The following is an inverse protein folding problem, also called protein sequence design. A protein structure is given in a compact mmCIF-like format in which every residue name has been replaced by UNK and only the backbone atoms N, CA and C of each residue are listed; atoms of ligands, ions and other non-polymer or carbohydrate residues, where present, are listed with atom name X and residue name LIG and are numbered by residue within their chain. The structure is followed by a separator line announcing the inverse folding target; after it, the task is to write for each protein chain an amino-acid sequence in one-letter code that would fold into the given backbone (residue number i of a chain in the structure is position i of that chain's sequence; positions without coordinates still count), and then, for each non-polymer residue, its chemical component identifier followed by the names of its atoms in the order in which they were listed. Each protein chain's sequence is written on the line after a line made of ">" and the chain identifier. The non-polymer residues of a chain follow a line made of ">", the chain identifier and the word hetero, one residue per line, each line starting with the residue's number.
data_IF_172104297136
#
_entry.id   IF_172104297136
#
_cell.length_a   1.000
_cell.length_b   1.000
_cell.length_c   1.000
_cell.angle_alpha   90.00
_cell.angle_beta   90.00
_cell.angle_gamma   90.00
#
_symmetry.space_group_name_H-M   'P 1'
#
loop_
_entity.id
_entity.type
_entity.pdbx_description
1 polymer ?
#
# COMPACT_ATOMS: atom_id res chain seq x y z
N UNK A 1 -27.68 2.18 -8.86
CA UNK A 1 -26.12 2.01 -9.14
C UNK A 1 -25.29 3.52 -8.68
N UNK A 2 -24.89 3.79 -7.80
CA UNK A 2 -23.81 4.63 -6.77
C UNK A 2 -22.29 3.96 -6.89
N UNK A 3 -21.30 5.34 -7.34
CA UNK A 3 -20.44 4.46 -7.45
C UNK A 3 -19.53 4.40 -5.69
N UNK A 4 -19.31 3.81 -5.50
CA UNK A 4 -18.78 3.47 -4.11
C UNK A 4 -17.18 3.92 -3.95
N UNK A 5 -16.58 4.35 -4.99
CA UNK A 5 -15.35 4.88 -5.11
C UNK A 5 -15.78 6.67 -4.86
N UNK A 6 -16.54 7.07 -4.16
CA UNK A 6 -17.04 7.92 -4.31
C UNK A 6 -17.41 8.54 -2.47
N UNK A 7 -18.33 7.46 -2.14
CA UNK A 7 -18.75 7.63 -0.55
C UNK A 7 -17.27 7.18 0.48
N UNK A 8 -16.45 6.63 0.10
CA UNK A 8 -15.12 6.65 0.65
C UNK A 8 -14.72 7.81 1.55
N UNK A 9 -14.76 8.98 0.58
CA UNK A 9 -13.95 10.24 0.50
C UNK A 9 -14.96 11.14 1.63
N UNK A 10 -16.47 10.87 1.84
CA UNK A 10 -17.65 11.73 2.32
C UNK A 10 -17.26 10.89 4.03
N UNK A 11 -16.75 10.02 4.75
CA UNK A 11 -16.58 9.71 6.10
C UNK A 11 -16.19 10.74 6.79
N UNK A 12 -16.68 11.50 8.05
CA UNK A 12 -16.33 12.53 8.52
C UNK A 12 -14.82 12.29 9.38
N UNK A 13 -13.96 11.64 9.20
CA UNK A 13 -12.72 11.61 10.03
C UNK A 13 -11.97 11.22 8.42
N UNK A 14 -10.76 12.00 8.41
CA UNK A 14 -9.56 11.51 8.00
C UNK A 14 -8.75 10.65 7.95
N UNK A 15 -8.93 9.81 6.80
CA UNK A 15 -8.51 8.60 6.68
C UNK A 15 -7.22 8.96 5.76
N UNK A 16 -5.63 8.55 6.47
CA UNK A 16 -4.39 9.06 5.80
C UNK A 16 -4.57 7.59 5.09
N UNK A 17 -4.35 7.23 3.65
CA UNK A 17 -4.47 6.18 2.94
C UNK A 17 -3.62 6.21 1.94
N UNK A 18 -2.58 5.00 1.56
CA UNK A 18 -1.71 5.28 0.42
C UNK A 18 -1.59 3.89 -0.23
N UNK A 19 -1.20 3.97 -1.60
CA UNK A 19 -1.23 2.96 -2.65
C UNK A 19 -0.20 2.08 -3.24
N UNK A 20 0.08 0.53 -3.02
CA UNK A 20 0.80 0.59 -4.10
C UNK A 20 0.50 -0.98 -4.51
N UNK A 21 1.16 -0.71 -6.00
CA UNK A 21 0.64 -1.90 -6.73
C UNK A 21 1.78 -3.01 -6.91
N UNK A 22 1.20 -4.18 -6.42
CA UNK A 22 2.67 -5.20 -6.77
C UNK A 22 2.35 -6.35 -7.44
N UNK A 23 3.29 -7.05 -8.31
CA UNK A 23 3.26 -8.05 -9.31
C UNK A 23 3.90 -9.27 -8.66
N UNK A 24 3.88 -10.33 -8.61
CA UNK A 24 4.79 -11.67 -8.74
C UNK A 24 5.13 -12.13 -10.21
N UNK A 25 6.44 -12.00 -10.27
CA UNK A 25 6.55 -13.22 -11.54
C UNK A 25 7.13 -14.57 -10.88
N UNK A 26 6.63 -15.66 -12.31
CA UNK A 26 7.05 -16.68 -11.93
C UNK A 26 8.60 -16.98 -12.52
N UNK A 27 8.95 -18.15 -11.35
CA UNK A 27 10.36 -19.11 -11.77
C UNK A 27 10.27 -18.83 -13.38
N UNK A 28 11.60 -18.18 -13.85
CA UNK A 28 11.66 -17.95 -15.05
C UNK A 28 12.34 -19.33 -15.71
N UNK A 29 11.35 -20.58 -16.66
CA UNK A 29 12.48 -20.80 -17.80
C UNK A 29 12.80 -19.78 -18.79
N UNK A 30 14.28 -20.03 -19.21
CA UNK A 30 14.78 -19.25 -19.66
C UNK A 30 14.28 -18.11 -21.18
N UNK A 31 14.33 -16.97 -21.13
CA UNK A 31 14.32 -16.81 -22.72
C UNK A 31 15.70 -16.19 -23.76
N UNK A 32 15.98 -16.93 -24.20
CA UNK A 32 16.67 -16.34 -25.10
C UNK A 32 15.84 -15.52 -26.35
N UNK A 33 15.54 -14.34 -26.03
CA UNK A 33 15.65 -13.21 -27.65
C UNK A 33 15.92 -12.00 -27.24
N UNK A 34 16.37 -11.08 -27.64
CA UNK A 34 16.68 -9.74 -28.16
C UNK A 34 15.81 -8.44 -26.94
N UNK A 35 17.16 -7.62 -27.06
CA UNK A 35 17.33 -6.41 -26.85
C UNK A 35 17.02 -5.47 -28.39
N UNK A 36 15.87 -4.89 -28.59
CA UNK A 36 15.71 -3.75 -29.39
C UNK A 36 15.24 -2.82 -29.04
N UNK A 37 16.95 -2.22 -29.08
CA UNK A 37 16.59 -0.26 -28.63
C UNK A 37 15.93 0.41 -30.04
N UNK A 38 15.06 1.39 -29.47
CA UNK A 38 15.09 2.37 -30.28
C UNK A 38 15.24 3.56 -29.71
N UNK A 39 16.19 5.01 -30.31
CA UNK A 39 15.91 5.94 -29.67
C UNK A 39 14.77 7.30 -30.10
N UNK A 40 14.31 8.06 -29.23
CA UNK A 40 14.40 9.43 -29.68
C UNK A 40 13.33 10.25 -28.75
N UNK A 41 13.89 11.17 -28.66
CA UNK A 41 13.09 12.22 -27.82
C UNK A 41 11.84 12.63 -28.14
N UNK A 42 11.64 13.18 -27.41
CA UNK A 42 10.31 14.65 -27.78
C UNK A 42 9.62 15.09 -26.18
N UNK A 43 10.01 16.13 -25.84
CA UNK A 43 9.10 17.45 -25.66
C UNK A 43 8.26 17.54 -24.36
N UNK A 44 8.39 18.73 -22.93
CA UNK A 44 8.02 19.12 -22.40
C UNK A 44 6.66 18.80 -21.95
N UNK A 45 5.95 18.87 -20.50
CA UNK A 45 5.45 19.79 -19.76
C UNK A 45 5.76 20.28 -18.80
N UNK A 46 6.16 21.19 -18.54
CA UNK A 46 6.15 21.88 -17.38
C UNK A 46 4.80 22.43 -16.63
N UNK A 47 4.24 21.29 -16.04
CA UNK A 47 3.09 21.24 -15.14
C UNK A 47 3.63 22.16 -14.28
N UNK A 48 3.29 23.51 -13.85
CA UNK A 48 3.18 23.92 -12.44
C UNK A 48 1.66 23.64 -11.75
N UNK A 49 1.80 22.78 -11.57
CA UNK A 49 0.83 22.13 -10.00
C UNK A 49 1.17 22.76 -9.03
N UNK A 50 0.10 24.06 -8.59
CA UNK A 50 0.09 24.08 -7.44
C UNK A 50 -0.15 22.70 -6.73
N UNK A 51 0.60 23.28 -5.65
CA UNK A 51 0.75 21.73 -4.79
C UNK A 51 -0.01 22.20 -3.37
N UNK A 52 -1.21 21.74 -3.73
CA UNK A 52 -2.23 21.17 -2.19
C UNK A 52 -1.59 20.50 -2.12
N UNK A 53 -0.58 20.64 -0.98
CA UNK A 53 -0.10 19.19 0.50
C UNK A 53 -1.53 18.49 0.60
N UNK A 54 -2.59 17.61 -0.26
CA UNK A 54 -2.78 16.37 0.60
C UNK A 54 -1.50 16.19 1.76
N UNK A 55 -1.86 15.76 3.04
CA UNK A 55 -1.01 15.22 4.43
C UNK A 55 -1.53 13.77 3.83
N UNK A 56 -0.71 12.87 2.71
CA UNK A 56 -1.01 11.34 2.50
C UNK A 56 0.15 10.64 2.67
N UNK A 57 0.17 9.36 3.49
CA UNK A 57 1.19 8.38 3.70
C UNK A 57 2.10 8.21 2.34
N UNK A 58 3.27 8.41 2.86
CA UNK A 58 4.37 8.31 1.51
C UNK A 58 4.55 6.66 1.62
N UNK A 59 5.04 6.13 0.23
CA UNK A 59 5.38 4.98 -0.08
C UNK A 59 6.18 5.04 -1.14
N UNK A 60 7.17 4.54 -1.26
CA UNK A 60 8.56 4.32 -2.04
C UNK A 60 8.24 3.27 -3.29
N UNK A 61 8.39 3.50 -4.72
CA UNK A 61 8.10 2.90 -5.42
C UNK A 61 6.73 2.40 -5.70
N UNK A 62 5.95 3.11 -6.84
CA UNK A 62 4.61 3.09 -6.72
C UNK A 62 4.38 1.18 -7.80
N UNK A 63 5.50 0.50 -8.06
CA UNK A 63 5.26 -0.71 -8.88
C UNK A 63 6.55 -1.74 -8.49
N UNK A 64 6.28 -2.69 -7.43
CA UNK A 64 7.34 -3.33 -7.09
C UNK A 64 6.78 -4.87 -7.65
N UNK A 65 8.45 -5.65 -8.12
CA UNK A 65 7.97 -6.78 -9.01
C UNK A 65 8.88 -7.89 -7.97
N UNK A 66 8.75 -8.72 -7.80
CA UNK A 66 9.67 -9.68 -7.35
C UNK A 66 8.90 -11.64 -7.70
N UNK A 67 10.05 -12.20 -7.74
CA UNK A 67 10.02 -13.77 -8.26
C UNK A 67 9.52 -14.28 -7.29
N UNK A 68 8.86 -15.28 -7.34
CA UNK A 68 8.69 -16.55 -6.23
C UNK A 68 9.29 -16.98 -5.67
N UNK A 69 8.98 -17.01 -4.54
CA UNK A 69 9.99 -17.87 -3.25
C UNK A 69 11.11 -16.60 -2.62
N UNK A 70 11.12 -14.94 -3.19
CA UNK A 70 11.89 -14.51 -2.59
C UNK A 70 10.85 -13.73 -1.58
N UNK A 71 11.46 -12.70 -0.31
CA UNK A 71 11.28 -11.62 0.44
C UNK A 71 10.70 -10.29 0.09
N UNK A 72 9.91 -9.96 0.59
CA UNK A 72 8.97 -8.31 0.04
C UNK A 72 8.17 -7.73 1.30
N UNK A 73 8.98 -6.53 1.49
CA UNK A 73 8.26 -5.48 2.33
C UNK A 73 7.76 -4.01 1.63
N UNK A 74 6.52 -3.98 2.20
CA UNK A 74 5.79 -2.70 1.79
C UNK A 74 5.73 -1.69 3.12
N UNK A 75 6.62 -0.53 3.19
CA UNK A 75 6.79 0.21 4.02
C UNK A 75 5.37 1.22 3.76
N UNK A 76 4.82 1.73 5.38
CA UNK A 76 3.79 2.92 5.47
C UNK A 76 4.39 3.82 6.32
N UNK A 77 5.10 5.34 5.46
CA UNK A 77 5.65 6.09 5.89
C UNK A 77 4.57 6.93 6.73
N UNK A 78 5.35 7.96 7.93
CA UNK A 78 4.86 8.85 8.45
C UNK A 78 3.52 8.30 9.39
N UNK A 79 3.68 7.04 9.79
CA UNK A 79 2.56 6.78 10.76
C UNK A 79 2.73 6.79 12.54
N UNK A 80 3.57 8.02 12.59
CA UNK A 80 3.79 8.76 13.66
C UNK A 80 2.50 9.98 13.43
N UNK A 81 2.05 10.42 12.43
CA UNK A 81 1.48 11.66 12.14
C UNK A 81 -0.54 10.68 12.87
N UNK A 82 -0.42 9.82 12.96
CA UNK A 82 -1.54 8.92 13.23
C UNK A 82 -1.73 9.17 14.54
N UNK A 83 -3.05 9.60 14.94
CA UNK A 83 -3.86 9.78 16.25
C UNK A 83 -4.43 8.86 17.12
N UNK A 84 -4.82 7.52 16.06
CA UNK A 84 -4.57 6.29 17.07
C UNK A 84 -3.80 5.09 17.18
N UNK A 85 -3.37 4.19 17.66
CA UNK A 85 -2.53 3.22 17.97
C UNK A 85 -2.53 2.05 17.20
N UNK A 86 -3.40 2.02 16.23
CA UNK A 86 -3.55 0.98 14.87
C UNK A 86 -3.45 1.45 13.45
N UNK A 87 -2.20 0.44 13.14
CA UNK A 87 -1.73 0.65 11.61
C UNK A 87 -2.85 -0.55 11.26
N UNK A 88 -3.42 -0.25 10.12
CA UNK A 88 -4.48 -1.10 9.13
C UNK A 88 -3.69 -1.60 7.64
N UNK A 89 -3.47 -2.60 7.44
CA UNK A 89 -3.25 -2.95 6.43
C UNK A 89 -4.10 -4.02 5.59
N UNK A 90 -4.36 -3.73 3.94
CA UNK A 90 -5.32 -3.93 3.15
C UNK A 90 -4.48 -4.16 1.74
N UNK A 91 -5.23 -6.01 1.28
CA UNK A 91 -5.17 -6.09 -0.01
C UNK A 91 -6.43 -5.60 -0.95
N UNK A 92 -5.83 -5.31 -2.04
CA UNK A 92 -6.75 -5.08 -3.42
C UNK A 92 -6.32 -5.75 -4.62
N UNK A 93 -6.82 -6.67 -4.90
CA UNK A 93 -7.09 -7.28 -6.26
C UNK A 93 -8.07 -6.81 -7.21
N UNK A 94 -7.68 -6.64 -8.29
CA UNK A 94 -7.94 -5.89 -9.79
C UNK A 94 -9.82 -6.17 -9.84
N UNK A 95 -9.99 -7.34 -9.66
CA UNK A 95 -11.70 -7.53 -9.42
C UNK A 95 -12.24 -7.62 -7.74
N UNK A 96 -11.61 -7.14 -6.85
CA UNK A 96 -12.25 -7.44 -5.65
C UNK A 96 -12.15 -6.46 -4.84
N UNK A 97 -12.94 -6.48 -3.69
CA UNK A 97 -13.24 -4.95 -2.82
C UNK A 97 -12.28 -4.85 -1.91
N UNK A 98 -11.26 -4.19 -1.45
CA UNK A 98 -10.54 -3.90 -0.35
C UNK A 98 -10.77 -5.01 0.75
N UNK A 99 -9.56 -6.09 1.34
CA UNK A 99 -9.60 -6.99 2.17
C UNK A 99 -8.64 -6.64 3.43
N UNK A 100 -9.07 -6.45 4.10
CA UNK A 100 -7.89 -6.05 5.29
C UNK A 100 -7.33 -7.66 6.34
N UNK A 101 -5.93 -7.03 5.92
CA UNK A 101 -4.71 -8.72 5.65
C UNK A 101 -4.92 -8.76 7.71
N UNK A 102 -4.59 -7.51 7.91
CA UNK A 102 -4.18 -7.53 9.64
C UNK A 102 -4.16 -5.94 10.15
N UNK A 103 -4.03 -5.68 11.29
CA UNK A 103 -3.51 -4.31 11.86
C UNK A 103 -2.46 -4.52 12.83
N UNK A 104 -1.87 -3.77 13.26
CA UNK A 104 -0.52 -3.36 14.12
C UNK A 104 -0.45 -2.25 14.89
N UNK A 105 -0.85 -2.74 16.22
CA UNK A 105 -0.28 -1.67 17.60
C UNK A 105 0.95 -0.96 17.23
N UNK A 106 0.66 0.64 17.10
CA UNK A 106 2.02 1.00 17.01
C UNK A 106 3.29 0.97 18.69
N UNK A 107 2.40 0.75 19.21
CA UNK A 107 3.19 1.07 21.27
C UNK A 107 4.00 -0.15 21.10
N UNK A 108 3.04 -1.43 20.89
CA UNK A 108 4.12 -3.05 21.18
C UNK A 108 4.01 -4.20 20.09
N UNK A 109 3.45 -3.27 18.73
CA UNK A 109 3.70 -4.37 17.68
C UNK A 109 3.07 -5.59 17.32
N UNK A 110 2.02 -5.87 18.63
CA UNK A 110 0.73 -6.41 18.70
C UNK A 110 0.30 -6.19 17.40
N UNK A 111 -0.72 -7.84 16.29
CA UNK A 111 -0.90 -7.78 15.76
C UNK A 111 -1.96 -8.57 15.63
N UNK A 112 -3.41 -7.66 15.34
CA UNK A 112 -4.18 -8.48 14.95
C UNK A 112 -4.45 -9.01 13.35
N UNK A 113 -5.18 -10.90 13.46
CA UNK A 113 -5.37 -11.28 11.94
C UNK A 113 -6.61 -11.69 12.04
N UNK A 114 -7.54 -10.94 13.13
CA UNK A 114 -8.94 -11.46 13.11
C UNK A 114 -9.91 -11.30 12.02
N UNK A 115 -9.76 -10.64 10.80
CA UNK A 115 -10.28 -10.65 10.02
C UNK A 115 -10.89 -11.16 8.77
N UNK A 116 -10.09 -12.63 8.87
CA UNK A 116 -10.59 -13.50 8.05
C UNK A 116 -10.22 -13.44 6.69
N UNK A 117 -8.58 -12.74 6.37
CA UNK A 117 -7.80 -13.18 5.41
C UNK A 117 -7.53 -14.30 4.51
N UNK A 118 -7.88 -14.99 3.53
CA UNK A 118 -7.40 -16.17 3.18
C UNK A 118 -5.69 -16.81 2.90
N UNK A 119 -5.11 -15.62 3.13
CA UNK A 119 -3.47 -15.31 2.86
C UNK A 119 -3.26 -15.06 4.49
N UNK A 120 -3.93 -14.94 5.11
CA UNK A 120 -3.40 -13.52 6.59
C UNK A 120 -1.50 -14.43 7.11
N UNK A 121 -1.92 -15.78 7.52
CA UNK A 121 -0.44 -16.50 7.47
C UNK A 121 0.81 -16.26 6.62
N UNK A 122 0.56 -15.45 5.54
CA UNK A 122 1.89 -15.07 4.85
C UNK A 122 1.74 -14.25 5.28
N UNK A 123 1.68 -13.38 5.65
CA UNK A 123 1.75 -12.01 6.08
C UNK A 123 2.37 -11.95 7.86
N UNK A 124 3.30 -10.82 7.67
CA UNK A 124 3.66 -10.05 9.03
C UNK A 124 3.31 -8.56 9.22
N UNK A 125 3.96 -8.14 9.91
CA UNK A 125 4.15 -6.36 9.86
C UNK A 125 5.17 -6.36 11.28
N UNK A 126 5.91 -4.93 11.01
CA UNK A 126 7.46 -4.57 12.45
C UNK A 126 6.86 -2.99 11.96
N UNK A 127 6.95 -2.90 13.27
CA UNK A 127 7.37 -1.25 13.48
C UNK A 127 8.41 -0.28 13.06
N UNK A 128 8.77 0.46 12.62
CA UNK A 128 10.05 1.25 12.60
C UNK A 128 9.82 2.24 13.45
N UNK A 129 10.73 3.24 13.60
CA UNK A 129 10.63 4.68 14.44
C UNK A 129 9.04 4.97 14.02
N UNK A 130 9.28 5.47 12.96
CA UNK A 130 8.04 5.98 12.10
C UNK A 130 7.66 5.89 11.18
N UNK A 131 7.91 4.37 10.82
CA UNK A 131 6.80 3.61 9.64
C UNK A 131 6.60 2.08 10.26
N UNK A 132 5.69 1.64 9.38
CA UNK A 132 5.21 0.54 9.32
C UNK A 132 5.44 -0.26 8.45
N UNK A 133 5.73 -1.23 8.63
CA UNK A 133 6.31 -2.40 7.43
C UNK A 133 5.50 -3.88 6.96
N UNK A 134 4.37 -4.17 5.85
CA UNK A 134 4.00 -5.29 5.90
C UNK A 134 5.19 -6.21 5.48
N UNK A 135 5.31 -7.25 5.53
CA UNK A 135 6.36 -8.41 4.58
C UNK A 135 5.49 -9.68 4.67
N UNK A 136 6.00 -9.80 3.69
CA UNK A 136 5.44 -11.39 2.66
C UNK A 136 7.02 -11.97 2.93
N UNK A 137 7.17 -13.19 3.70
CA UNK A 137 7.85 -13.88 3.50
C UNK A 137 8.93 -15.15 2.72
N UNK A 138 7.70 -15.20 1.84
CA UNK A 138 7.77 -16.29 0.62
C UNK A 138 6.22 -15.71 -0.52
N UNK A 139 6.99 -15.03 -1.33
CA UNK A 139 6.40 -14.82 -2.44
C UNK A 139 5.86 -16.02 -3.29
N UNK A 140 4.63 -15.49 -3.46
CA UNK A 140 3.76 -16.37 -4.22
C UNK A 140 2.82 -15.83 -5.71
N UNK A 141 2.54 -16.30 -6.43
CA UNK A 141 1.43 -15.70 -7.63
C UNK A 141 0.29 -15.06 -6.68
N UNK A 142 -0.25 -15.26 -6.31
CA UNK A 142 -1.76 -15.27 -5.47
C UNK A 142 -1.67 -13.93 -4.49
N UNK A 143 -0.19 -13.54 -4.28
CA UNK A 143 0.08 -12.00 -3.74
C UNK A 143 -0.39 -11.30 -4.79
N UNK A 144 0.28 -11.14 -6.14
CA UNK A 144 -0.20 -9.94 -6.81
C UNK A 144 -1.74 -9.29 -6.68
N UNK A 145 -1.21 -8.16 -6.18
CA UNK A 145 -2.41 -6.69 -5.83
C UNK A 145 -1.64 -6.04 -5.77
N UNK A 146 -3.08 -5.23 -5.10
CA UNK A 146 -2.47 -3.62 -4.13
C UNK A 146 -2.45 -3.17 -2.99
N UNK A 147 -1.59 -2.82 -2.33
CA UNK A 147 -1.43 -3.09 -1.07
C UNK A 147 -1.91 -1.40 -0.47
N UNK A 148 -2.36 -1.46 0.36
CA UNK A 148 -2.38 0.29 0.78
C UNK A 148 -2.61 -0.12 2.75
N UNK A 149 -1.93 1.20 3.39
CA UNK A 149 -2.26 1.41 4.61
C UNK A 149 -3.20 2.59 5.15
N UNK A 150 -3.72 2.32 6.35
CA UNK A 150 -4.28 3.29 7.05
C UNK A 150 -4.52 3.57 8.08
N UNK A 151 -4.43 4.70 9.11
CA UNK A 151 -4.74 4.90 10.38
C UNK A 151 -5.81 6.11 10.53
N UNK A 152 -5.96 5.89 11.79
CA UNK A 152 -6.98 7.02 12.29
C UNK A 152 -5.91 8.20 12.84
N UNK A 153 -6.76 9.69 11.61
CA UNK A 153 -6.30 10.92 12.31
C UNK A 153 -7.53 11.86 12.98
N UNK A 154 -7.26 12.67 13.68
CA UNK A 154 -7.91 13.43 14.45
C UNK A 154 -7.92 15.13 13.61
N UNK A 155 -9.23 15.40 13.11
CA UNK A 155 -9.19 16.59 13.18
C UNK A 155 -9.50 16.98 13.98
N UNK A 156 -9.28 18.47 14.72
CA UNK A 156 -10.19 19.56 14.95
C UNK A 156 -10.85 20.01 14.11
N UNK A 157 -12.16 20.18 14.78
CA UNK A 157 -13.00 20.62 13.78
C UNK A 157 -12.74 22.59 13.78
N UNK A 158 -12.11 23.24 12.58
CA UNK A 158 -12.51 24.10 12.55
C UNK A 158 -13.05 24.96 12.33
N UNK A 159 -14.40 25.25 13.54
CA UNK A 159 -15.54 25.57 13.81
C UNK A 159 -15.23 27.40 12.91
N UNK A 160 -15.85 27.69 11.91
CA UNK A 160 -15.82 28.94 10.87
C UNK A 160 -16.59 29.84 11.50
#
# INVERSE_FOLDING_TARGET
>A
MGDLSEDLLESRCPRLISERHFSSGSPEETPTHKMLLLPAAALYCLCSALLSTAEDLIQEDLTLTRRGGEQVSFSCEETDRCSGDWVYWYQKKDSDTFKVILDISRSGGALDKSYNHPQKDDFSAVIKTESCELRIQTVKVSHSATYYCSCVKWSPHSEK
#
